data_IF_362066761518
#
_entry.id   IF_362066761518
#
_cell.length_a   1.000
_cell.length_b   1.000
_cell.length_c   1.000
_cell.angle_alpha   90.00
_cell.angle_beta   90.00
_cell.angle_gamma   90.00
#
_symmetry.space_group_name_H-M   'P 1'
#
loop_
_entity.id
_entity.type
_entity.pdbx_description
1 polymer ?
#
# COMPACT_ATOMS: atom_id res chain seq x y z
N UNK A 1 -31.65 -55.97 18.76
CA UNK A 1 -30.30 -55.14 18.99
C UNK A 1 -29.65 -55.52 18.15
N UNK A 2 -29.42 -55.09 16.46
CA UNK A 2 -28.31 -54.78 15.80
C UNK A 2 -28.37 -54.14 14.60
N UNK A 3 -28.06 -52.38 14.23
CA UNK A 3 -28.43 -51.81 12.98
C UNK A 3 -28.19 -51.94 11.70
N UNK A 4 -28.97 -51.44 10.51
CA UNK A 4 -29.03 -51.75 9.44
C UNK A 4 -27.41 -50.73 8.66
N UNK A 5 -27.07 -51.24 7.99
CA UNK A 5 -25.50 -50.48 7.74
C UNK A 5 -26.19 -49.10 6.65
N UNK A 6 -25.40 -48.01 7.52
CA UNK A 6 -25.87 -46.60 6.75
C UNK A 6 -24.77 -46.31 6.09
N UNK A 7 -25.17 -46.80 4.69
CA UNK A 7 -24.49 -46.39 3.63
C UNK A 7 -24.33 -45.13 3.48
N UNK A 8 -23.69 -43.64 4.28
CA UNK A 8 -23.22 -42.82 4.46
C UNK A 8 -21.44 -42.54 3.43
N UNK A 9 -21.53 -43.19 2.21
CA UNK A 9 -20.71 -43.07 1.33
C UNK A 9 -20.95 -41.83 0.62
N UNK A 10 -19.76 -40.70 0.66
CA UNK A 10 -19.70 -39.77 -0.31
C UNK A 10 -19.77 -38.89 0.13
N UNK A 11 -20.19 -37.66 1.08
CA UNK A 11 -20.41 -36.50 1.30
C UNK A 11 -19.38 -36.09 0.98
N UNK A 12 -17.61 -36.38 1.44
CA UNK A 12 -16.95 -35.70 2.41
C UNK A 12 -15.85 -35.25 1.35
N UNK A 13 -15.86 -35.68 0.21
CA UNK A 13 -15.12 -35.80 -0.85
C UNK A 13 -14.64 -34.26 -1.91
N UNK A 14 -15.44 -33.15 -1.79
CA UNK A 14 -16.25 -32.06 -2.40
C UNK A 14 -15.52 -30.86 -1.93
N UNK A 15 -14.57 -30.75 -0.65
CA UNK A 15 -14.25 -29.27 0.31
C UNK A 15 -13.04 -29.07 -0.85
N UNK A 16 -13.26 -28.53 -1.73
CA UNK A 16 -11.61 -27.62 -2.25
C UNK A 16 -10.70 -27.49 -1.26
N UNK A 17 -9.49 -27.41 -1.42
CA UNK A 17 -8.26 -27.36 -0.35
C UNK A 17 -7.89 -25.84 -0.38
N UNK A 18 -9.16 -24.78 -0.62
CA UNK A 18 -8.90 -23.42 -0.51
C UNK A 18 -9.16 -22.46 0.62
N UNK A 19 -9.18 -23.70 1.83
CA UNK A 19 -10.12 -22.56 3.13
C UNK A 19 -8.97 -23.33 4.14
N UNK A 20 -7.64 -22.52 4.20
CA UNK A 20 -6.60 -22.31 5.44
C UNK A 20 -7.63 -21.46 5.81
N UNK A 21 -7.73 -20.95 6.89
CA UNK A 21 -7.76 -19.48 7.57
C UNK A 21 -6.73 -18.61 7.83
N UNK A 22 -5.44 -19.46 7.60
CA UNK A 22 -4.64 -18.77 7.97
C UNK A 22 -4.04 -17.82 6.47
N UNK A 23 -4.55 -18.21 5.34
CA UNK A 23 -4.49 -16.68 4.14
C UNK A 23 -5.11 -15.41 4.29
N UNK A 24 -6.54 -15.45 4.56
CA UNK A 24 -6.99 -14.31 4.63
C UNK A 24 -6.66 -13.27 6.38
N UNK A 25 -5.63 -14.33 7.05
CA UNK A 25 -5.40 -13.80 8.60
C UNK A 25 -3.68 -13.28 8.16
N UNK A 26 -3.09 -13.76 7.41
CA UNK A 26 -1.37 -13.14 6.77
C UNK A 26 -1.58 -12.31 6.07
N UNK A 27 -2.80 -11.86 4.95
CA UNK A 27 -3.51 -10.66 3.87
C UNK A 27 -3.72 -9.36 4.93
N UNK A 28 -4.17 -9.89 6.25
CA UNK A 28 -4.99 -8.53 6.79
C UNK A 28 -3.82 -7.79 7.65
N UNK A 29 -2.63 -8.85 8.28
CA UNK A 29 -1.11 -8.97 8.58
C UNK A 29 -0.41 -7.63 7.89
N UNK A 30 -0.49 -8.22 6.93
CA UNK A 30 0.29 -7.93 5.07
C UNK A 30 -0.29 -6.29 4.82
N UNK A 31 -1.44 -6.40 4.86
CA UNK A 31 -1.97 -4.99 4.70
C UNK A 31 -1.88 -3.91 6.05
N UNK A 32 -1.55 -4.02 7.28
CA UNK A 32 -1.77 -3.55 8.34
C UNK A 32 -0.40 -3.03 8.60
N UNK A 33 0.62 -3.79 8.13
CA UNK A 33 2.49 -3.69 7.66
C UNK A 33 2.53 -2.21 6.81
N UNK A 34 1.58 -2.46 5.70
CA UNK A 34 1.53 -1.58 4.78
C UNK A 34 0.71 -0.32 4.92
N UNK A 35 -0.06 -0.87 5.30
CA UNK A 35 -0.73 0.67 6.45
C UNK A 35 0.33 1.47 7.10
N UNK A 36 0.27 1.20 8.03
CA UNK A 36 1.41 1.32 8.97
C UNK A 36 2.80 2.15 8.73
N UNK A 37 3.49 1.42 7.25
CA UNK A 37 4.30 1.87 6.61
C UNK A 37 3.76 3.49 5.59
N UNK A 38 2.68 3.50 5.09
CA UNK A 38 2.28 4.31 4.64
C UNK A 38 2.07 5.79 5.55
N UNK A 39 1.67 4.97 6.71
CA UNK A 39 0.72 6.10 7.77
C UNK A 39 1.95 7.20 8.41
N UNK A 40 2.97 6.59 8.91
CA UNK A 40 4.32 7.08 8.97
C UNK A 40 4.90 7.98 8.06
N UNK A 41 4.82 8.07 7.03
CA UNK A 41 5.31 9.14 6.09
C UNK A 41 4.58 9.96 5.45
N UNK A 42 3.49 10.48 6.26
CA UNK A 42 2.30 11.30 6.75
C UNK A 42 2.89 12.27 6.85
N UNK A 43 2.99 12.29 8.22
CA UNK A 43 3.24 13.25 9.68
C UNK A 43 4.90 14.16 9.23
N UNK A 44 5.51 12.96 9.22
CA UNK A 44 6.97 13.80 8.91
C UNK A 44 7.29 14.79 7.95
N UNK A 45 6.88 14.39 6.58
CA UNK A 45 7.29 15.12 5.68
C UNK A 45 6.59 16.57 5.39
N UNK A 46 4.98 16.50 5.90
CA UNK A 46 3.74 17.48 6.18
C UNK A 46 4.67 18.96 7.17
N UNK A 47 4.93 18.26 8.01
CA UNK A 47 5.55 18.93 9.08
C UNK A 47 6.94 19.64 8.73
N UNK A 48 7.86 18.60 8.27
CA UNK A 48 9.27 19.36 7.59
C UNK A 48 8.49 20.61 6.80
N UNK A 49 7.75 20.43 5.57
CA UNK A 49 7.70 21.25 4.42
C UNK A 49 6.58 22.62 4.72
N UNK A 50 5.89 22.29 5.73
CA UNK A 50 5.14 23.35 6.89
C UNK A 50 6.22 24.11 7.47
N UNK A 51 7.29 23.59 8.14
CA UNK A 51 8.15 24.48 8.76
C UNK A 51 8.98 25.16 7.82
N UNK A 52 9.52 24.28 6.58
CA UNK A 52 10.72 25.06 5.47
C UNK A 52 9.77 26.04 4.95
N UNK A 53 7.96 26.48 5.02
CA UNK A 53 7.21 26.95 4.15
C UNK A 53 7.30 28.19 5.22
N UNK A 54 7.85 29.36 4.34
CA UNK A 54 7.16 30.56 5.09
C UNK A 54 6.12 30.80 5.17
N UNK A 55 6.04 31.89 6.69
CA UNK A 55 4.29 32.03 6.90
C UNK A 55 2.67 32.42 6.36
N UNK A 56 3.32 32.64 5.08
CA UNK A 56 2.24 33.14 3.81
C UNK A 56 2.22 32.14 3.14
N UNK A 57 2.70 30.62 2.93
CA UNK A 57 2.56 29.71 2.11
C UNK A 57 2.39 28.10 2.72
N UNK A 58 2.54 28.17 4.07
CA UNK A 58 1.99 27.27 4.58
C UNK A 58 1.14 25.91 4.30
N UNK A 59 -0.25 27.05 3.84
CA UNK A 59 -1.52 26.51 4.06
C UNK A 59 -1.36 25.64 2.35
N UNK A 60 -0.50 26.27 1.48
CA UNK A 60 -0.66 26.12 0.24
C UNK A 60 0.04 24.99 0.08
N UNK A 61 1.61 25.10 0.70
CA UNK A 61 2.67 23.91 0.48
C UNK A 61 1.95 22.37 1.37
N UNK A 62 0.91 22.66 2.29
CA UNK A 62 0.88 21.36 2.84
C UNK A 62 -0.47 20.80 2.43
N UNK A 63 -1.53 21.73 1.62
CA UNK A 63 -2.62 21.30 0.79
C UNK A 63 -1.78 20.50 -0.51
N UNK A 64 -0.87 21.18 -1.17
CA UNK A 64 0.13 20.68 -1.89
C UNK A 64 0.25 18.89 -2.24
N UNK A 65 0.96 18.84 -0.73
CA UNK A 65 0.87 17.34 -0.19
C UNK A 65 -0.09 16.38 0.00
N UNK A 66 -1.11 17.12 0.22
CA UNK A 66 -2.73 16.60 0.41
C UNK A 66 -3.36 15.95 -0.90
N UNK A 67 -3.21 16.82 -1.78
CA UNK A 67 -3.62 16.42 -2.98
C UNK A 67 -2.55 15.78 -3.80
N UNK A 68 -1.25 15.82 -3.41
CA UNK A 68 -0.37 14.48 -4.40
C UNK A 68 -1.28 13.09 -3.66
N UNK A 69 -1.02 13.18 -2.33
CA UNK A 69 -1.16 11.66 -1.90
C UNK A 69 -3.26 11.57 -2.97
N UNK A 70 -3.60 12.39 -2.92
CA UNK A 70 -5.20 11.61 -3.19
C UNK A 70 -5.37 11.71 -4.51
N UNK A 71 -4.46 12.58 -5.64
CA UNK A 71 -3.74 12.18 -6.91
C UNK A 71 -3.17 10.72 -6.74
N UNK A 72 -2.20 10.37 -6.24
CA UNK A 72 -2.24 8.91 -6.11
C UNK A 72 -3.17 7.84 -5.89
N UNK A 73 -3.91 7.86 -5.52
CA UNK A 73 -5.48 7.08 -5.09
C UNK A 73 -5.66 7.32 -6.36
N UNK A 74 -6.27 8.32 -6.67
CA UNK A 74 -7.07 7.99 -8.25
C UNK A 74 -6.28 7.83 -9.23
N UNK A 75 -5.07 7.53 -9.29
CA UNK A 75 -3.96 7.40 -10.48
C UNK A 75 -4.37 5.58 -9.93
N UNK A 76 -3.96 5.30 -8.93
CA UNK A 76 -4.54 3.61 -8.58
C UNK A 76 -5.81 3.34 -9.13
N UNK A 77 -6.85 3.79 -8.64
CA UNK A 77 -7.88 3.46 -9.10
C UNK A 77 -8.29 3.60 -10.74
N UNK A 78 -7.48 4.46 -11.32
CA UNK A 78 -7.68 4.55 -12.68
C UNK A 78 -7.36 3.73 -13.36
N UNK A 79 -6.25 3.10 -12.98
CA UNK A 79 -5.21 2.17 -13.69
C UNK A 79 -5.90 0.53 -13.25
N UNK A 80 -6.42 0.16 -12.21
CA UNK A 80 -7.78 -0.96 -11.45
C UNK A 80 -8.82 -0.98 -12.53
N UNK A 81 -9.24 0.36 -13.10
CA UNK A 81 -10.56 0.07 -14.17
C UNK A 81 -9.92 0.10 -15.31
N UNK A 82 -8.68 1.08 -15.78
CA UNK A 82 -8.18 0.36 -17.20
C UNK A 82 -7.85 -1.05 -17.75
N UNK A 83 -7.04 -1.61 -16.22
CA UNK A 83 -6.75 -3.08 -16.49
C UNK A 83 -8.23 -4.03 -16.61
N UNK A 84 -8.99 -3.95 -16.05
CA UNK A 84 -10.41 -4.27 -15.72
C UNK A 84 -11.16 -4.41 -17.22
N UNK A 85 -10.84 -2.69 -18.00
CA UNK A 85 -11.86 -2.98 -19.07
C UNK A 85 -10.68 -3.54 -20.38
N UNK A 86 -9.41 -3.56 -19.93
CA UNK A 86 -9.05 -4.53 -22.03
C UNK A 86 -9.00 -5.74 -21.34
N UNK A 87 -8.99 -6.34 -19.93
CA UNK A 87 -8.95 -7.57 -20.15
C UNK A 87 -9.94 -8.26 -19.53
N UNK A 88 -9.73 -9.79 -20.43
CA UNK A 88 -11.37 -10.69 -19.79
C UNK A 88 -10.63 -11.27 -18.20
N UNK A 89 -11.63 -11.53 -17.15
CA UNK A 89 -11.70 -12.10 -16.10
C UNK A 89 -10.88 -12.91 -16.10
N UNK A 90 -10.57 -13.93 -16.56
CA UNK A 90 -9.76 -14.94 -16.75
C UNK A 90 -8.26 -15.08 -17.03
N UNK A 91 -7.97 -13.43 -17.89
CA UNK A 91 -6.59 -12.93 -18.09
C UNK A 91 -6.30 -12.04 -17.15
N UNK A 92 -7.09 -11.43 -16.15
CA UNK A 92 -6.90 -11.17 -15.28
C UNK A 92 -6.60 -11.18 -13.99
N UNK A 93 -7.13 -12.71 -13.27
CA UNK A 93 -6.40 -13.55 -12.79
C UNK A 93 -5.45 -14.22 -12.67
N UNK A 94 -5.48 -14.71 -14.22
CA UNK A 94 -3.63 -15.15 -14.78
C UNK A 94 -2.27 -14.50 -14.81
N UNK A 95 -2.48 -13.23 -15.19
CA UNK A 95 -1.60 -12.33 -15.04
C UNK A 95 -2.21 -10.96 -15.20
N UNK A 96 -3.05 -10.40 -15.59
CA UNK A 96 -3.04 -8.59 -15.59
C UNK A 96 -3.38 -8.15 -14.35
N UNK A 97 -3.56 -8.86 -13.25
CA UNK A 97 -3.38 -8.37 -11.50
C UNK A 97 -1.96 -8.23 -11.31
N UNK A 98 -0.84 -8.26 -11.97
CA UNK A 98 0.49 -8.09 -12.14
C UNK A 98 0.78 -6.28 -12.44
N UNK A 99 0.20 -6.03 -13.08
CA UNK A 99 0.36 -4.44 -14.26
C UNK A 99 0.44 -3.53 -13.32
N UNK A 100 -1.35 -3.50 -12.26
CA UNK A 100 -0.80 -2.02 -11.17
C UNK A 100 0.08 -2.29 -10.59
N UNK A 101 0.82 -3.65 -9.90
CA UNK A 101 1.38 -3.61 -8.94
C UNK A 101 2.96 -3.05 -9.37
N UNK A 102 3.28 -3.97 -11.01
CA UNK A 102 4.32 -3.11 -11.70
C UNK A 102 4.69 -1.20 -12.29
N UNK A 103 3.33 -0.96 -12.20
CA UNK A 103 3.27 0.28 -12.05
C UNK A 103 3.54 0.63 -10.80
N UNK A 104 2.80 0.63 -9.94
CA UNK A 104 3.01 1.13 -8.70
C UNK A 104 4.49 0.68 -7.79
N UNK A 105 5.11 -0.31 -8.19
CA UNK A 105 6.80 -0.66 -7.88
C UNK A 105 7.65 0.31 -8.62
N UNK A 106 7.50 0.83 -10.22
CA UNK A 106 8.04 1.65 -10.76
C UNK A 106 8.22 3.20 -10.20
N UNK A 107 6.92 4.06 -9.80
CA UNK A 107 6.43 4.47 -9.31
C UNK A 107 7.33 5.16 -7.97
N UNK A 108 6.60 3.83 -7.22
CA UNK A 108 7.76 3.84 -6.19
C UNK A 108 9.07 4.01 -5.98
N UNK A 109 9.44 3.19 -7.13
CA UNK A 109 11.30 3.34 -7.17
C UNK A 109 11.71 4.89 -7.39
N UNK A 110 11.12 5.22 -8.25
CA UNK A 110 11.15 7.14 -8.26
C UNK A 110 11.18 7.58 -7.27
N UNK A 111 9.99 7.43 -6.10
CA UNK A 111 9.63 8.08 -5.31
C UNK A 111 11.09 8.13 -4.36
N UNK A 112 11.18 6.93 -4.17
CA UNK A 112 12.47 6.06 -3.54
C UNK A 112 13.98 7.33 -3.85
N UNK A 113 13.94 7.07 -4.86
CA UNK A 113 15.27 7.41 -5.64
C UNK A 113 15.31 9.42 -5.66
N UNK A 114 14.21 9.93 -5.43
CA UNK A 114 13.70 11.14 -5.03
C UNK A 114 14.18 11.45 -3.52
N UNK A 115 13.71 10.39 -2.50
CA UNK A 115 13.81 10.67 -1.23
C UNK A 115 15.48 10.24 -0.61
N UNK A 116 16.11 9.55 -1.47
CA UNK A 116 17.49 9.05 -1.09
C UNK A 116 18.16 10.28 -1.30
N UNK A 117 18.10 11.05 -2.02
CA UNK A 117 18.59 12.15 -2.72
C UNK A 117 18.26 13.94 -2.12
N UNK A 118 17.30 13.59 -1.13
CA UNK A 118 17.32 14.79 -0.05
C UNK A 118 18.09 14.54 0.82
N UNK A 119 19.23 15.69 1.21
CA UNK A 119 20.07 15.95 2.03
C UNK A 119 19.38 16.37 2.86
N UNK A 120 20.06 16.13 4.46
CA UNK A 120 19.42 16.75 5.35
C UNK A 120 18.92 17.95 5.68
N UNK A 121 18.30 18.74 6.18
CA UNK A 121 18.10 20.00 6.47
C UNK A 121 19.05 20.42 7.15
N UNK A 122 19.30 21.87 6.74
CA UNK A 122 20.81 22.81 7.21
C UNK A 122 19.77 22.96 9.04
N UNK A 123 18.96 22.80 9.28
CA UNK A 123 18.94 22.59 11.01
C UNK A 123 19.45 21.91 11.69
N UNK A 124 19.92 20.84 11.39
CA UNK A 124 20.26 19.47 11.54
C UNK A 124 22.11 19.63 11.52
N UNK A 125 22.60 20.27 10.30
CA UNK A 125 23.86 20.58 10.93
C UNK A 125 24.32 22.06 11.73
N UNK A 126 23.34 22.51 11.88
CA UNK A 126 23.80 24.04 13.15
C UNK A 126 23.22 23.32 14.29
N UNK A 127 23.45 22.54 14.79
CA UNK A 127 23.08 21.68 16.29
C UNK A 127 24.36 21.57 16.75
N UNK A 128 24.87 22.71 17.65
CA UNK A 128 26.56 22.26 17.93
C UNK A 128 26.22 21.19 19.28
N UNK A 129 27.35 20.48 19.03
CA UNK A 129 27.67 19.15 19.75
C UNK A 129 28.14 19.58 21.11
N UNK A 130 27.51 20.59 22.07
CA UNK A 130 27.96 21.15 23.23
C UNK A 130 26.95 20.83 24.40
N UNK A 131 26.87 19.53 24.78
CA UNK A 131 26.59 18.87 26.39
C UNK A 131 27.07 17.61 26.33
N UNK A 132 28.59 17.18 26.65
CA UNK A 132 29.32 17.03 26.99
C UNK A 132 30.58 17.46 27.97
#
# INVERSE_FOLDING_TARGET
MYDPPLHHHGIASHLPASRSPSAPILLVLIRMLQGASVGGNYGGPITFVTEHAGNRNRGLIGSLVAVSCLSGFIAGSIMAILVSALLTTEQLFSWGWRIPFLFGTTIGLVGFMMRSKMEESPAYLAKPSRYY
#
